data_IF_783771831926
#
_entry.id   IF_783771831926
#
_cell.length_a   1.000
_cell.length_b   1.000
_cell.length_c   1.000
_cell.angle_alpha   90.00
_cell.angle_beta   90.00
_cell.angle_gamma   90.00
#
_symmetry.space_group_name_H-M   'P 1'
#
loop_
_entity.id
_entity.type
_entity.pdbx_description
1 polymer ?
#
# COMPACT_ATOMS: atom_id res chain seq x y z
N UNK A 1 7.17 2.71 -0.34
CA UNK A 1 6.96 1.80 -0.16
C UNK A 1 6.34 0.98 0.67
N UNK A 2 5.37 -0.19 0.62
CA UNK A 2 5.49 -0.54 2.00
C UNK A 2 5.44 -2.37 2.18
N UNK A 3 6.34 -2.56 3.09
CA UNK A 3 6.73 -4.02 3.15
C UNK A 3 5.50 -4.42 4.35
N UNK A 4 5.10 -5.43 4.42
CA UNK A 4 3.87 -6.39 4.79
C UNK A 4 4.37 -7.53 5.92
N UNK A 5 3.60 -7.94 6.95
CA UNK A 5 4.03 -8.66 8.27
C UNK A 5 2.74 -9.11 8.14
N UNK A 6 2.52 -10.30 8.76
CA UNK A 6 1.96 -11.49 9.70
C UNK A 6 2.66 -11.01 10.90
N UNK A 7 1.51 -10.83 12.32
CA UNK A 7 2.42 -11.05 13.42
C UNK A 7 2.03 -12.09 14.23
N UNK A 8 2.27 -12.93 14.89
CA UNK A 8 1.24 -13.86 16.26
C UNK A 8 1.32 -12.83 17.34
N UNK A 9 0.54 -12.75 17.96
CA UNK A 9 -0.26 -12.38 19.04
C UNK A 9 0.30 -12.20 20.55
N UNK A 10 1.37 -13.68 20.14
CA UNK A 10 2.33 -14.04 21.58
C UNK A 10 3.20 -13.51 21.82
N UNK A 11 3.71 -12.56 20.19
CA UNK A 11 5.21 -12.31 20.01
C UNK A 11 4.68 -10.80 21.21
N UNK A 12 3.71 -10.22 21.75
CA UNK A 12 3.43 -9.05 22.56
C UNK A 12 3.28 -9.73 24.51
N UNK A 13 3.45 -11.12 24.15
CA UNK A 13 2.39 -11.12 25.92
C UNK A 13 3.63 -11.56 26.37
N UNK A 14 4.05 -11.43 28.01
CA UNK A 14 4.82 -11.59 29.23
C UNK A 14 5.72 -12.22 28.72
N UNK A 15 5.69 -13.56 28.32
CA UNK A 15 6.77 -14.89 28.04
C UNK A 15 7.91 -14.40 26.68
N UNK A 16 6.75 -13.34 25.48
CA UNK A 16 7.84 -12.97 24.90
C UNK A 16 8.78 -11.59 25.10
N UNK A 17 8.17 -10.92 25.63
CA UNK A 17 8.50 -9.43 26.10
C UNK A 17 9.64 -9.51 27.53
N UNK A 18 10.20 -10.58 27.51
CA UNK A 18 10.91 -10.42 28.89
C UNK A 18 12.20 -9.28 28.83
N UNK A 19 12.65 -8.77 28.49
CA UNK A 19 13.67 -7.68 28.23
C UNK A 19 13.50 -6.28 27.83
N UNK A 20 14.04 -5.51 28.42
CA UNK A 20 14.06 -4.15 27.57
C UNK A 20 14.51 -3.90 25.82
N UNK A 21 15.43 -4.68 25.92
CA UNK A 21 15.72 -4.96 24.28
C UNK A 21 14.70 -5.49 23.51
N UNK A 22 13.70 -6.66 24.12
CA UNK A 22 13.05 -7.21 22.92
C UNK A 22 11.36 -6.43 22.82
N UNK A 23 11.46 -5.81 23.84
CA UNK A 23 10.21 -4.49 23.90
C UNK A 23 10.82 -3.57 23.39
N UNK A 24 11.93 -2.77 22.92
CA UNK A 24 11.59 -1.53 22.03
C UNK A 24 12.17 -2.08 20.72
N UNK A 25 12.49 -3.33 20.39
CA UNK A 25 12.48 -3.92 18.98
C UNK A 25 10.63 -3.91 18.74
N UNK A 26 10.24 -4.41 19.58
CA UNK A 26 8.73 -4.68 19.58
C UNK A 26 8.48 -3.41 19.11
N UNK A 27 8.46 -2.36 19.74
CA UNK A 27 8.38 -1.07 19.23
C UNK A 27 8.57 -0.31 18.34
N UNK A 28 10.05 -0.88 17.97
CA UNK A 28 10.71 -0.81 16.21
C UNK A 28 9.75 -1.48 15.06
N UNK A 29 9.61 -2.59 15.69
CA UNK A 29 8.32 -3.21 14.36
C UNK A 29 6.96 -2.34 14.30
N UNK A 30 6.24 -2.31 15.14
CA UNK A 30 4.85 -1.17 15.58
C UNK A 30 5.04 -0.16 14.64
N UNK A 31 5.92 0.65 15.09
CA UNK A 31 6.52 2.19 14.61
C UNK A 31 6.75 1.92 12.93
N UNK A 32 7.57 0.73 12.75
CA UNK A 32 7.68 0.41 11.05
C UNK A 32 6.53 -0.11 10.34
N UNK A 33 5.69 -0.45 10.99
CA UNK A 33 4.43 -0.90 10.53
C UNK A 33 3.73 0.10 9.99
N UNK A 34 3.69 1.07 11.45
CA UNK A 34 2.92 2.31 10.98
C UNK A 34 3.61 3.09 9.85
N UNK A 35 4.36 3.46 9.87
CA UNK A 35 4.83 4.61 8.68
C UNK A 35 5.14 3.80 7.33
N UNK A 36 5.79 2.67 7.22
CA UNK A 36 6.04 2.00 5.75
C UNK A 36 5.07 0.71 5.85
N UNK A 37 4.86 0.23 6.70
CA UNK A 37 4.12 -1.00 6.53
C UNK A 37 2.64 -1.42 6.56
N UNK A 38 2.52 -2.69 6.97
CA UNK A 38 0.92 -3.31 6.40
C UNK A 38 0.91 -4.58 7.31
N UNK A 39 0.12 -4.31 8.60
CA UNK A 39 -0.09 -5.71 9.06
C UNK A 39 -0.91 -6.30 8.29
N UNK A 40 -0.87 -8.00 8.41
CA UNK A 40 -1.91 -8.56 7.33
C UNK A 40 -2.91 -9.22 8.98
N UNK A 41 -3.81 -9.27 8.33
CA UNK A 41 -4.97 -9.70 9.09
C UNK A 41 -6.07 -10.49 8.68
N UNK A 42 -7.04 -11.39 9.23
CA UNK A 42 -8.18 -12.01 9.00
C UNK A 42 -9.26 -10.24 9.45
N UNK A 43 -10.75 -10.44 8.36
CA UNK A 43 -11.69 -9.56 8.78
C UNK A 43 -12.24 -9.82 9.58
N UNK A 44 -12.31 -10.29 10.61
CA UNK A 44 -13.55 -11.05 11.71
C UNK A 44 -13.10 -10.61 13.18
N UNK A 45 -13.98 -10.79 13.63
CA UNK A 45 -13.80 -10.77 15.16
C UNK A 45 -12.72 -10.90 15.95
N UNK A 46 -12.03 -10.88 17.03
CA UNK A 46 -10.84 -10.97 17.38
C UNK A 46 -9.60 -11.02 16.13
N UNK A 47 -9.92 -10.56 15.32
CA UNK A 47 -8.28 -10.04 14.56
C UNK A 47 -7.14 -10.33 15.40
N UNK A 48 -6.24 -10.92 14.63
CA UNK A 48 -4.71 -10.72 15.22
C UNK A 48 -4.29 -9.47 16.13
N UNK A 49 -4.31 -8.46 15.24
CA UNK A 49 -4.38 -7.49 16.02
C UNK A 49 -4.94 -7.27 17.23
N UNK A 50 -6.40 -7.56 17.42
CA UNK A 50 -6.89 -7.29 19.04
C UNK A 50 -6.50 -8.30 19.46
N UNK A 51 -6.06 -9.80 19.36
CA UNK A 51 -5.69 -10.81 20.07
C UNK A 51 -4.06 -9.85 20.94
N UNK A 52 -3.46 -9.51 19.76
CA UNK A 52 -2.49 -8.32 20.20
C UNK A 52 -2.45 -7.65 21.29
N UNK A 53 -3.14 -7.04 21.29
CA UNK A 53 -3.47 -5.97 22.37
C UNK A 53 -4.20 -6.34 23.56
N UNK A 54 -5.13 -7.26 23.36
CA UNK A 54 -5.28 -8.39 24.90
C UNK A 54 -3.84 -8.92 24.94
N UNK A 55 -3.06 -9.70 24.59
CA UNK A 55 -1.81 -10.23 24.91
C UNK A 55 -1.00 -8.68 25.91
N UNK A 56 -0.59 -7.80 24.88
CA UNK A 56 -0.09 -6.18 25.60
C UNK A 56 -0.54 -5.96 26.90
N UNK A 57 -1.98 -5.66 27.13
CA UNK A 57 -2.26 -5.19 27.89
C UNK A 57 -2.23 -5.90 29.43
N UNK A 58 -2.13 -6.85 29.32
CA UNK A 58 -1.60 -8.06 31.12
C UNK A 58 0.02 -7.09 31.19
N UNK A 59 0.46 -6.56 30.46
CA UNK A 59 1.96 -6.21 30.50
C UNK A 59 1.97 -4.92 31.98
N UNK A 60 2.58 -5.37 32.86
CA UNK A 60 2.22 -4.32 33.81
C UNK A 60 3.91 -3.17 33.94
N UNK A 61 4.19 -2.85 33.23
CA UNK A 61 5.61 -2.00 32.99
C UNK A 61 4.93 -0.89 32.01
N UNK A 62 5.62 -0.03 32.54
CA UNK A 62 5.85 1.26 31.76
C UNK A 62 6.20 0.81 29.99
N UNK A 63 7.12 -0.32 29.81
CA UNK A 63 7.37 -0.10 28.75
C UNK A 63 6.34 -1.01 28.17
N UNK A 64 5.61 -1.81 28.84
CA UNK A 64 4.92 -2.60 28.04
C UNK A 64 3.22 -1.49 27.86
N UNK A 65 3.37 -0.42 28.55
CA UNK A 65 2.26 0.48 27.80
C UNK A 65 2.89 1.23 26.47
N UNK A 66 3.69 1.05 26.29
CA UNK A 66 4.52 1.81 24.82
C UNK A 66 4.32 0.80 24.24
N UNK A 67 4.40 -0.32 24.15
CA UNK A 67 3.74 -1.79 23.39
C UNK A 67 2.50 -1.36 22.57
N UNK A 68 1.89 -1.31 24.16
CA UNK A 68 0.27 -1.03 24.27
C UNK A 68 -0.36 -0.09 23.00
N UNK A 69 0.30 1.02 23.46
CA UNK A 69 0.07 2.47 22.94
C UNK A 69 0.34 2.28 20.92
N UNK A 70 1.31 1.53 20.54
CA UNK A 70 1.87 1.36 19.12
C UNK A 70 0.68 1.07 18.50
N UNK A 71 0.64 -0.66 19.00
CA UNK A 71 -0.98 -1.20 18.78
C UNK A 71 -2.22 -0.71 18.62
N UNK A 72 -2.34 0.49 19.89
CA UNK A 72 -3.84 0.74 19.71
C UNK A 72 -3.99 1.94 18.63
N UNK A 73 -2.25 2.36 18.31
CA UNK A 73 -1.75 3.82 16.93
C UNK A 73 -2.72 2.77 15.70
N UNK A 74 -2.17 1.84 15.47
CA UNK A 74 -2.51 0.57 14.12
C UNK A 74 -3.71 0.42 14.22
N UNK A 75 -4.64 0.11 15.46
CA UNK A 75 -5.80 0.24 15.30
C UNK A 75 -6.20 1.14 15.23
N UNK A 76 -6.50 2.68 15.48
CA UNK A 76 -6.86 3.40 15.30
C UNK A 76 -7.57 4.19 13.67
N UNK A 77 -6.01 3.82 12.87
CA UNK A 77 -6.00 4.04 11.63
C UNK A 77 -6.32 2.55 10.85
N UNK A 78 -6.94 1.78 11.28
CA UNK A 78 -7.37 0.07 10.45
C UNK A 78 -7.05 0.10 9.37
N UNK A 79 -8.17 1.53 8.57
CA UNK A 79 -8.07 1.19 7.09
C UNK A 79 -6.62 1.39 6.35
N UNK A 80 -5.54 2.19 7.15
CA UNK A 80 -4.43 2.78 6.69
C UNK A 80 -3.05 1.25 7.09
N UNK A 81 -3.80 0.73 8.01
CA UNK A 81 -2.38 -0.03 8.40
C UNK A 81 -2.64 -1.84 8.72
N UNK A 82 -3.96 -1.87 8.40
CA UNK A 82 -4.55 -3.25 7.95
C UNK A 82 -4.40 -3.45 7.50
N UNK A 83 -4.36 -4.74 6.19
CA UNK A 83 -5.02 -5.63 5.10
C UNK A 83 -5.77 -6.93 5.77
N UNK A 84 -7.13 -6.70 6.05
CA UNK A 84 -8.17 -7.77 6.47
C UNK A 84 -8.39 -8.28 5.32
N UNK A 85 -8.44 -9.69 5.38
CA UNK A 85 -8.92 -10.92 4.72
C UNK A 85 -10.35 -10.77 5.16
N UNK A 86 -11.16 -11.09 4.33
CA UNK A 86 -12.50 -11.53 4.37
C UNK A 86 -12.79 -13.12 3.84
N UNK A 87 -13.76 -13.83 4.43
CA UNK A 87 -13.62 -14.79 4.16
C UNK A 87 -12.82 -15.89 3.98
N UNK A 88 -11.70 -16.06 5.39
CA UNK A 88 -11.31 -16.86 5.54
C UNK A 88 -12.03 -17.91 5.71
N UNK A 89 -12.10 -19.17 5.15
CA UNK A 89 -12.98 -20.19 5.59
C UNK A 89 -12.98 -20.19 6.83
N UNK A 90 -13.99 -21.06 7.75
CA UNK A 90 -14.10 -21.39 8.71
C UNK A 90 -13.43 -22.70 9.42
N UNK A 91 -12.68 -23.28 8.59
CA UNK A 91 -11.39 -24.02 8.58
C UNK A 91 -10.35 -23.43 9.65
N UNK A 92 -10.24 -21.94 9.84
CA UNK A 92 -9.14 -21.91 10.26
C UNK A 92 -9.48 -21.68 12.14
N UNK A 93 -10.50 -21.49 12.34
CA UNK A 93 -10.50 -21.68 13.91
C UNK A 93 -10.03 -22.99 14.80
N UNK A 94 -9.71 -23.99 14.09
CA UNK A 94 -8.89 -25.17 15.22
C UNK A 94 -7.92 -25.41 14.62
N UNK A 95 -6.61 -24.52 13.39
CA UNK A 95 -5.21 -24.45 13.81
C UNK A 95 -4.58 -23.61 14.32
N UNK A 96 -4.95 -22.91 15.32
CA UNK A 96 -4.22 -21.92 16.51
C UNK A 96 -4.12 -20.65 15.50
N UNK A 97 -3.10 -20.14 15.77
CA UNK A 97 -1.75 -18.96 14.90
C UNK A 97 -1.49 -19.64 13.89
N UNK A 98 -1.05 -20.92 13.58
CA UNK A 98 -0.02 -21.52 12.82
C UNK A 98 -0.72 -21.59 11.44
N UNK A 99 -2.00 -22.12 11.60
CA UNK A 99 -2.95 -22.72 10.55
C UNK A 99 -3.62 -21.03 10.13
N UNK A 100 -3.82 -20.13 11.08
CA UNK A 100 -4.33 -18.88 10.44
C UNK A 100 -3.21 -18.21 9.64
N UNK A 101 -1.46 -18.24 10.12
CA UNK A 101 -0.45 -17.55 9.47
C UNK A 101 0.06 -18.32 7.85
N UNK A 102 -0.58 -19.94 7.76
CA UNK A 102 -0.16 -20.54 6.68
C UNK A 102 -1.43 -19.91 5.40
N UNK A 103 -2.52 -19.58 5.91
CA UNK A 103 -3.76 -19.23 4.89
C UNK A 103 -3.37 -17.49 4.69
N UNK A 104 -3.04 -16.91 5.59
CA UNK A 104 -2.88 -15.56 5.25
C UNK A 104 -1.30 -15.47 4.46
N UNK A 105 -0.02 -16.01 4.63
CA UNK A 105 0.46 -16.34 3.92
C UNK A 105 0.21 -16.66 2.23
N UNK A 106 -0.25 -17.78 2.35
CA UNK A 106 -0.35 -18.44 1.04
C UNK A 106 -1.31 -16.93 0.05
N UNK A 107 -2.27 -15.99 0.25
CA UNK A 107 -3.01 -15.23 0.07
C UNK A 107 -2.50 -13.86 -0.30
N UNK A 108 -1.32 -13.58 0.81
CA UNK A 108 -1.02 -12.13 0.66
C UNK A 108 0.84 -12.57 0.89
N UNK A 109 1.42 -13.49 0.45
CA UNK A 109 2.25 -13.35 0.17
C UNK A 109 3.60 -12.41 1.05
N UNK A 110 3.27 -12.13 2.38
CA UNK A 110 4.04 -11.01 3.23
C UNK A 110 5.50 -11.49 3.27
N UNK A 111 6.06 -10.45 3.59
CA UNK A 111 7.70 -9.98 3.30
C UNK A 111 8.25 -10.67 4.96
N UNK A 112 7.47 -10.63 5.98
CA UNK A 112 7.88 -11.33 6.84
C UNK A 112 7.02 -11.85 7.94
N UNK A 113 7.17 -12.85 8.94
CA UNK A 113 5.93 -13.48 9.71
C UNK A 113 6.68 -13.53 10.71
N UNK A 114 5.94 -12.53 12.11
CA UNK A 114 6.86 -12.23 13.47
C UNK A 114 5.94 -13.88 14.04
N UNK A 115 7.02 -14.51 15.03
CA UNK A 115 6.54 -15.51 15.69
C UNK A 115 7.02 -15.74 17.06
N UNK A 116 6.25 -16.08 18.07
CA UNK A 116 6.64 -16.80 19.11
C UNK A 116 7.44 -17.75 19.57
N UNK A 117 8.47 -18.02 20.49
CA UNK A 117 8.90 -19.67 20.01
C UNK A 117 8.13 -20.19 20.38
N UNK A 118 7.08 -19.77 21.17
CA UNK A 118 5.56 -20.89 21.30
C UNK A 118 5.46 -21.55 20.20
N UNK A 119 4.79 -20.80 19.19
CA UNK A 119 4.35 -21.00 17.64
C UNK A 119 5.19 -21.09 17.04
N UNK A 120 6.67 -21.13 17.15
CA UNK A 120 7.66 -21.03 15.65
C UNK A 120 7.71 -22.64 15.28
N UNK A 121 7.47 -24.14 15.96
CA UNK A 121 8.20 -25.09 15.17
C UNK A 121 6.36 -25.65 14.19
N UNK A 122 5.30 -24.94 15.01
CA UNK A 122 4.33 -25.47 14.22
C UNK A 122 3.66 -24.56 12.86
N UNK A 123 4.16 -23.82 12.83
CA UNK A 123 4.25 -22.94 11.84
C UNK A 123 5.30 -22.87 10.73
N UNK A 124 6.36 -23.48 11.14
CA UNK A 124 7.21 -24.52 10.40
C UNK A 124 6.84 -25.24 9.69
N UNK A 125 6.06 -26.27 10.63
CA UNK A 125 5.17 -27.48 10.67
C UNK A 125 4.00 -27.64 9.21
N UNK A 126 3.38 -26.02 9.06
CA UNK A 126 2.20 -25.75 7.76
C UNK A 126 3.34 -25.45 6.67
N UNK A 127 4.47 -25.59 6.56
CA UNK A 127 5.29 -25.38 4.99
C UNK A 127 5.14 -24.09 4.91
N UNK A 128 5.36 -23.09 5.98
CA UNK A 128 5.75 -21.24 5.70
C UNK A 128 7.17 -21.86 5.43
N UNK A 129 8.22 -20.98 4.13
CA UNK A 129 9.30 -20.70 4.16
C UNK A 129 9.95 -20.30 5.47
N UNK A 130 10.90 -20.93 5.92
CA UNK A 130 11.57 -20.67 7.05
C UNK A 130 12.37 -18.74 7.13
N UNK A 131 12.60 -18.60 5.74
CA UNK A 131 13.50 -17.29 5.77
C UNK A 131 12.61 -16.09 5.78
N UNK A 132 10.86 -16.76 5.83
CA UNK A 132 10.26 -15.21 6.56
C UNK A 132 9.77 -15.32 7.84
N UNK A 133 10.23 -16.45 8.69
CA UNK A 133 9.77 -16.51 10.15
C UNK A 133 10.55 -15.70 10.76
N UNK A 134 10.45 -14.61 11.70
CA UNK A 134 11.35 -13.84 12.05
C UNK A 134 10.99 -13.64 13.75
N UNK A 135 11.80 -13.58 14.55
CA UNK A 135 11.76 -13.46 15.81
C UNK A 135 11.89 -11.74 16.38
N UNK A 136 11.27 -11.59 17.13
CA UNK A 136 11.26 -10.35 17.16
C UNK A 136 12.72 -9.57 17.97
N UNK A 137 13.20 -10.23 18.64
CA UNK A 137 14.74 -9.53 19.15
C UNK A 137 15.49 -10.07 17.83
N UNK A 138 15.35 -10.30 16.99
CA UNK A 138 16.34 -10.33 15.77
C UNK A 138 15.71 -9.46 14.99
N UNK A 139 14.98 -8.71 14.76
CA UNK A 139 14.36 -7.83 14.07
C UNK A 139 15.35 -7.07 13.03
N UNK A 140 16.30 -6.51 13.82
CA UNK A 140 17.31 -5.40 13.26
C UNK A 140 18.18 -6.29 12.11
N UNK A 141 18.54 -7.96 12.25
CA UNK A 141 19.44 -8.40 11.47
C UNK A 141 18.77 -9.01 10.38
N UNK A 142 17.19 -9.30 10.40
CA UNK A 142 15.79 -9.84 10.01
C UNK A 142 16.21 -9.68 8.17
N UNK A 143 16.03 -10.08 7.19
CA UNK A 143 15.60 -9.78 5.98
C UNK A 143 14.66 -8.41 6.03
N UNK A 144 13.61 -9.59 6.80
CA UNK A 144 12.14 -7.51 6.67
C UNK A 144 12.60 -6.62 7.30
N UNK A 145 13.74 -6.36 7.66
CA UNK A 145 14.67 -4.98 8.26
C UNK A 145 15.31 -4.65 7.28
N UNK A 146 15.93 -5.05 6.92
CA UNK A 146 16.89 -5.17 5.67
C UNK A 146 16.47 -3.96 4.44
N UNK A 147 15.00 -5.20 4.01
CA UNK A 147 14.17 -4.82 3.20
C UNK A 147 13.32 -3.26 3.43
N UNK A 148 12.73 -3.16 4.98
CA UNK A 148 12.08 -2.24 5.20
C UNK A 148 12.88 -0.73 4.99
N UNK A 149 14.08 -0.77 5.08
CA UNK A 149 15.03 0.28 5.13
C UNK A 149 15.74 0.62 3.99
N UNK A 150 15.65 -0.52 2.57
CA UNK A 150 16.17 -0.34 1.45
C UNK A 150 14.54 0.86 0.46
N UNK A 151 13.52 0.34 1.83
CA UNK A 151 12.16 0.93 0.77
C UNK A 151 11.98 2.01 1.26
N UNK A 152 12.54 2.83 2.24
CA UNK A 152 12.73 4.24 3.03
C UNK A 152 12.97 5.06 2.01
N UNK A 153 14.32 5.15 1.64
CA UNK A 153 14.60 5.93 0.44
C UNK A 153 13.44 6.32 -0.10
N UNK A 154 13.53 7.80 0.11
CA UNK A 154 12.58 8.82 -0.40
C UNK A 154 12.18 8.52 -1.85
N UNK A 155 13.21 8.93 -2.82
CA UNK A 155 13.19 8.55 -4.31
C UNK A 155 13.60 7.55 -4.94
N UNK A 156 13.22 7.03 -6.07
CA UNK A 156 13.78 5.81 -6.77
C UNK A 156 13.91 6.48 -8.12
N UNK A 157 15.03 6.40 -8.69
CA UNK A 157 15.44 6.62 -10.28
C UNK A 157 15.05 5.06 -11.16
N UNK A 158 13.93 5.69 -11.71
CA UNK A 158 12.83 4.26 -12.42
C UNK A 158 13.95 4.07 -13.80
N UNK A 159 14.78 4.88 -14.33
CA UNK A 159 15.57 4.47 -15.53
C UNK A 159 16.56 3.98 -15.33
N UNK A 160 16.89 4.03 -14.05
CA UNK A 160 18.42 3.17 -13.82
C UNK A 160 18.07 1.73 -13.36
N UNK A 161 16.65 1.24 -13.02
CA UNK A 161 16.03 0.08 -12.82
C UNK A 161 15.38 -0.88 -13.97
N UNK A 162 15.64 -2.31 -13.72
CA UNK A 162 15.40 -2.98 -14.41
C UNK A 162 13.78 -3.07 -14.47
N UNK A 163 13.20 -3.49 -15.51
CA UNK A 163 11.48 -3.59 -15.52
C UNK A 163 11.03 -4.10 -14.62
N UNK A 164 11.62 -5.40 -14.10
CA UNK A 164 11.08 -6.32 -12.97
C UNK A 164 10.88 -5.36 -11.44
N UNK A 165 12.25 -4.45 -11.57
CA UNK A 165 12.37 -3.81 -10.55
C UNK A 165 11.11 -2.88 -10.12
N UNK A 166 11.10 -2.22 -11.70
CA UNK A 166 10.09 -0.90 -11.41
C UNK A 166 8.25 -1.77 -11.26
N UNK A 167 8.35 -3.13 -12.12
CA UNK A 167 7.08 -3.57 -11.45
C UNK A 167 6.74 -4.09 -10.06
N UNK A 168 8.15 -4.23 -9.55
CA UNK A 168 8.07 -4.96 -7.80
C UNK A 168 7.81 -3.45 -6.93
N UNK A 169 8.16 -2.81 -7.37
CA UNK A 169 8.02 -0.87 -6.58
C UNK A 169 6.78 -0.97 -6.65
N UNK A 170 6.35 -0.46 -7.89
CA UNK A 170 5.19 0.15 -7.80
C UNK A 170 3.95 -0.73 -7.63
N UNK A 171 4.20 -2.14 -7.99
CA UNK A 171 3.36 -3.06 -7.50
C UNK A 171 3.32 -3.69 -5.63
N UNK A 172 4.10 -3.29 -4.84
CA UNK A 172 4.33 -3.21 -3.51
C UNK A 172 3.23 -1.45 -2.96
N UNK A 173 3.39 -0.80 -3.71
CA UNK A 173 2.50 0.21 -3.14
C UNK A 173 0.85 0.38 -3.73
N UNK A 174 1.05 -0.43 -4.80
CA UNK A 174 -0.72 -1.10 -5.13
C UNK A 174 -1.07 -2.26 -4.46
N UNK A 175 -0.41 -3.28 -3.69
CA UNK A 175 -0.64 -4.42 -3.79
C UNK A 175 -1.60 -4.82 -2.68
N UNK A 176 -2.30 -3.74 -2.05
CA UNK A 176 -3.13 -4.13 -0.51
C UNK A 176 -4.15 -2.84 -1.01
N UNK A 177 -4.41 -2.60 -1.96
CA UNK A 177 -5.20 -1.05 -2.25
C UNK A 177 -6.64 -1.44 -3.41
N UNK A 178 -7.54 -1.52 -2.73
CA UNK A 178 -8.94 -1.61 -3.66
C UNK A 178 -9.38 -0.67 -4.95
N UNK A 179 -8.36 0.30 -4.43
CA UNK A 179 -8.53 2.00 -5.25
C UNK A 179 -7.05 3.01 -5.60
N UNK A 180 -7.51 3.63 -6.40
CA UNK A 180 -6.54 4.43 -7.05
C UNK A 180 -7.09 5.55 -7.05
N UNK A 181 -6.42 6.83 -6.74
CA UNK A 181 -6.81 8.45 -7.04
C UNK A 181 -5.41 8.51 -7.56
N UNK A 182 -5.23 8.77 -8.99
CA UNK A 182 -4.42 9.13 -10.26
C UNK A 182 -4.61 11.01 -10.42
N UNK A 183 -3.48 11.30 -9.98
CA UNK A 183 -3.66 12.71 -10.48
C UNK A 183 -2.55 13.20 -11.28
N UNK A 184 -2.91 13.75 -12.81
CA UNK A 184 -1.77 14.03 -13.56
C UNK A 184 -2.65 15.29 -14.24
N UNK A 185 -2.36 16.59 -14.13
CA UNK A 185 -2.86 17.82 -14.72
C UNK A 185 -2.71 17.97 -16.23
N UNK A 186 -1.56 17.20 -16.78
CA UNK A 186 -1.90 17.29 -18.48
C UNK A 186 -2.72 16.22 -18.74
N UNK A 187 -2.99 14.99 -18.23
CA UNK A 187 -3.96 14.10 -18.63
C UNK A 187 -5.20 14.90 -19.30
N UNK A 188 -5.34 14.24 -20.50
CA UNK A 188 -6.22 14.27 -21.86
C UNK A 188 -6.04 15.79 -22.03
N UNK A 189 -4.85 16.49 -21.89
CA UNK A 189 -4.89 17.97 -22.88
C UNK A 189 -4.48 17.56 -24.53
N UNK A 190 -5.09 18.91 -24.74
CA UNK A 190 -5.32 18.99 -26.61
C UNK A 190 -3.50 18.57 -27.54
N UNK A 191 -2.82 18.86 -26.84
CA UNK A 191 -1.51 18.49 -27.51
C UNK A 191 -1.03 17.07 -27.95
N UNK A 192 -1.58 16.82 -29.25
CA UNK A 192 -1.23 15.12 -29.30
C UNK A 192 -0.48 14.44 -28.98
N UNK A 193 1.26 14.96 -28.57
CA UNK A 193 2.06 14.14 -28.09
C UNK A 193 1.52 13.68 -26.18
N UNK A 194 0.69 14.25 -25.96
CA UNK A 194 0.22 14.28 -24.58
C UNK A 194 -0.46 13.16 -24.28
N UNK A 195 -1.98 13.24 -24.99
CA UNK A 195 -3.10 12.09 -25.12
C UNK A 195 -2.25 10.80 -25.25
N UNK A 196 -1.37 10.42 -26.67
CA UNK A 196 -0.42 9.02 -26.58
C UNK A 196 0.26 9.01 -25.66
N UNK A 197 0.78 9.81 -24.41
CA UNK A 197 1.48 9.21 -23.97
C UNK A 197 0.77 8.40 -22.27
N UNK A 198 -0.07 9.23 -22.15
CA UNK A 198 -0.67 8.99 -20.95
C UNK A 198 -1.60 7.69 -21.10
N UNK A 199 -2.43 7.36 -22.10
CA UNK A 199 -3.10 6.22 -22.13
C UNK A 199 -2.24 4.66 -21.52
N UNK A 200 -0.88 4.69 -22.50
CA UNK A 200 -0.37 3.79 -22.19
C UNK A 200 0.49 3.38 -20.60
N UNK A 201 0.68 4.31 -19.99
CA UNK A 201 1.30 4.51 -18.83
C UNK A 201 0.24 4.15 -17.77
N UNK A 202 -0.97 4.57 -18.14
CA UNK A 202 -1.99 4.08 -16.88
C UNK A 202 -2.39 2.54 -17.65
N UNK A 203 -2.05 2.59 -18.31
CA UNK A 203 -2.43 0.88 -19.08
C UNK A 203 -1.42 -0.35 -18.16
N UNK A 204 -0.32 0.41 -17.92
CA UNK A 204 1.15 0.08 -16.98
C UNK A 204 0.64 -0.16 -15.88
N UNK A 205 0.06 0.86 -15.72
CA UNK A 205 0.00 0.95 -13.93
C UNK A 205 -1.28 -0.19 -13.85
N UNK A 206 -2.33 -0.09 -14.36
CA UNK A 206 -3.10 -1.46 -14.12
C UNK A 206 -2.87 -2.55 -13.92
N UNK A 207 -1.73 -3.15 -15.21
CA UNK A 207 -1.34 -4.20 -16.12
C UNK A 207 -0.36 -4.44 -14.44
N UNK A 208 0.31 -3.64 -13.90
CA UNK A 208 0.79 -4.05 -12.01
C UNK A 208 0.33 -4.00 -11.25
N UNK A 209 -0.65 -3.47 -11.37
CA UNK A 209 -1.82 -3.41 -10.12
C UNK A 209 -2.60 -4.92 -10.28
N UNK A 210 -2.86 -4.93 -11.37
CA UNK A 210 -3.64 -6.99 -11.58
C UNK A 210 -2.52 -7.74 -10.98
N UNK A 211 -1.54 -8.26 -11.37
CA UNK A 211 -0.43 -8.46 -11.22
C UNK A 211 0.42 -8.91 -9.66
N UNK A 212 -0.20 -7.80 -8.86
CA UNK A 212 0.30 -7.16 -7.72
C UNK A 212 -0.81 -7.33 -6.59
N UNK A 213 -1.97 -7.64 -6.49
CA UNK A 213 -3.43 -7.26 -6.49
C UNK A 213 -3.41 -8.19 -5.66
N UNK A 214 -4.04 -8.37 -4.11
CA UNK A 214 -3.71 -10.01 -3.31
C UNK A 214 -5.11 -10.05 -3.07
N UNK A 215 -6.39 -9.22 -3.45
CA UNK A 215 -7.76 -9.89 -2.78
C UNK A 215 -8.54 -10.28 -3.72
N UNK A 216 -7.90 -10.67 -4.89
CA UNK A 216 -8.19 -11.64 -6.18
C UNK A 216 -9.56 -10.49 -6.69
N UNK A 217 -10.57 -10.93 -7.70
CA UNK A 217 -12.04 -10.53 -7.76
C UNK A 217 -13.18 -10.10 -7.01
N UNK A 218 -13.32 -10.84 -5.97
CA UNK A 218 -14.20 -10.42 -4.40
C UNK A 218 -13.74 -8.86 -4.39
N UNK A 219 -12.89 -8.56 -4.29
CA UNK A 219 -12.86 -6.72 -3.85
C UNK A 219 -12.72 -6.15 -5.46
N UNK A 220 -13.13 -5.43 -6.26
CA UNK A 220 -13.44 -5.12 -7.49
C UNK A 220 -12.20 -3.66 -6.70
N UNK A 221 -11.74 -3.28 -8.18
CA UNK A 221 -10.66 -2.56 -8.04
C UNK A 221 -11.53 -0.71 -8.92
N UNK A 222 -10.74 0.15 -8.40
CA UNK A 222 -11.68 1.29 -8.71
C UNK A 222 -10.29 2.53 -9.04
N UNK A 223 -10.13 2.86 -10.32
CA UNK A 223 -8.94 3.64 -10.52
C UNK A 223 -9.93 5.41 -11.32
N UNK A 224 -9.70 6.27 -9.72
CA UNK A 224 -9.93 7.27 -9.99
C UNK A 224 -9.34 8.34 -10.43
N UNK A 225 -9.83 8.87 -11.72
CA UNK A 225 -8.53 9.97 -12.48
C UNK A 225 -9.21 11.08 -11.74
N UNK A 226 -8.30 12.25 -12.03
CA UNK A 226 -8.39 12.99 -11.63
C UNK A 226 -7.57 14.26 -12.59
N UNK A 227 -8.29 14.75 -13.94
CA UNK A 227 -7.62 15.09 -14.87
C UNK A 227 -7.58 16.81 -14.58
N UNK A 228 -7.19 17.68 -14.74
CA UNK A 228 -6.82 19.24 -14.52
C UNK A 228 -8.56 19.61 -15.13
N UNK A 229 -9.14 20.61 -14.53
CA UNK A 229 -10.67 20.99 -14.45
C UNK A 229 -10.51 22.10 -15.73
N UNK A 230 -9.48 22.68 -16.20
CA UNK A 230 -8.99 23.79 -16.90
C UNK A 230 -7.43 23.80 -17.56
N UNK A 231 -7.50 23.66 -18.70
CA UNK A 231 -5.81 23.82 -18.63
C UNK A 231 -5.72 24.76 -19.73
N UNK A 232 -4.86 26.06 -19.04
CA UNK A 232 -4.16 26.96 -19.97
C UNK A 232 -3.56 26.69 -21.43
N UNK A 233 -3.55 27.26 -22.44
CA UNK A 233 -2.96 26.98 -23.84
C UNK A 233 -2.70 28.28 -23.81
N UNK A 234 -1.48 28.48 -24.97
CA UNK A 234 -1.22 29.53 -25.63
C UNK A 234 -2.45 30.21 -26.07
N UNK A 235 -3.07 29.76 -26.71
CA UNK A 235 -4.60 30.85 -27.08
C UNK A 235 -5.24 30.33 -26.50
N UNK A 236 -5.19 30.60 -25.04
CA UNK A 236 -6.31 30.43 -24.14
C UNK A 236 -6.90 29.25 -23.15
N UNK A 237 -7.63 28.95 -22.71
CA UNK A 237 -8.10 27.91 -21.69
C UNK A 237 -8.56 26.98 -22.34
N UNK A 238 -8.21 25.41 -22.33
CA UNK A 238 -8.89 24.67 -22.57
C UNK A 238 -10.22 24.10 -21.79
N UNK A 239 -11.76 24.09 -22.13
CA UNK A 239 -13.07 23.86 -20.76
C UNK A 239 -12.31 22.46 -20.52
N UNK A 240 -13.48 22.63 -19.19
CA UNK A 240 -13.60 21.17 -18.63
C UNK A 240 -13.98 20.44 -19.53
N UNK A 241 -15.06 20.27 -20.10
CA UNK A 241 -16.26 19.14 -20.82
C UNK A 241 -15.09 19.33 -22.10
N UNK A 242 -14.48 19.64 -22.63
CA UNK A 242 -13.58 19.29 -23.62
C UNK A 242 -12.79 18.16 -23.01
N UNK A 243 -12.45 18.52 -22.19
CA UNK A 243 -11.15 17.78 -21.38
C UNK A 243 -11.64 15.62 -21.18
N UNK A 244 -13.10 15.83 -20.21
CA UNK A 244 -13.61 15.13 -20.14
C UNK A 244 -14.22 14.51 -21.20
N UNK A 245 -15.01 14.82 -22.26
CA UNK A 245 -14.80 14.31 -23.35
C UNK A 245 -13.81 13.28 -24.40
N UNK A 246 -12.37 13.92 -24.07
CA UNK A 246 -11.14 13.63 -24.69
C UNK A 246 -10.61 12.23 -23.79
N UNK A 247 -10.85 12.43 -22.78
CA UNK A 247 -10.85 11.36 -21.85
C UNK A 247 -11.80 10.30 -21.11
N UNK A 248 -12.64 10.50 -21.62
CA UNK A 248 -13.76 9.24 -22.57
C UNK A 248 -13.53 8.34 -22.87
N UNK A 249 -13.60 9.58 -24.45
CA UNK A 249 -12.91 8.68 -25.69
C UNK A 249 -11.40 7.47 -25.54
N UNK A 250 -10.67 8.55 -25.15
CA UNK A 250 -9.31 7.69 -24.64
C UNK A 250 -9.61 6.69 -23.83
N UNK A 251 -9.97 6.35 -22.62
CA UNK A 251 -10.66 5.21 -21.80
C UNK A 251 -11.52 4.14 -22.79
N UNK A 252 -12.40 4.65 -23.06
CA UNK A 252 -12.99 3.68 -24.18
C UNK A 252 -12.49 2.64 -24.75
N UNK A 253 -11.35 3.69 -25.78
CA UNK A 253 -11.04 3.14 -27.04
C UNK A 253 -9.19 2.63 -26.69
N UNK A 254 -8.52 3.24 -25.71
CA UNK A 254 -7.08 2.78 -25.88
C UNK A 254 -6.84 2.01 -24.27
N UNK A 255 -7.97 2.25 -23.34
CA UNK A 255 -7.69 1.08 -21.88
C UNK A 255 -8.10 -0.32 -22.18
N UNK A 256 -7.67 -1.07 -21.58
CA UNK A 256 -7.97 -2.64 -21.22
C UNK A 256 -7.80 -2.58 -19.52
N UNK A 257 -9.26 -2.80 -19.05
CA UNK A 257 -9.61 -2.50 -17.90
C UNK A 257 -9.49 -3.28 -17.11
N UNK A 258 -10.08 -4.63 -17.54
CA UNK A 258 -10.01 -5.75 -17.04
C UNK A 258 -11.13 -5.77 -16.18
N UNK A 259 -10.92 -6.53 -14.83
CA UNK A 259 -11.78 -6.21 -13.63
C UNK A 259 -11.32 -4.52 -12.92
N UNK A 260 -10.69 -3.76 -13.72
CA UNK A 260 -10.61 -2.13 -12.41
C UNK A 260 -11.64 -1.65 -13.13
N UNK A 261 -12.53 -0.98 -12.70
CA UNK A 261 -13.72 0.12 -12.67
C UNK A 261 -13.13 1.41 -12.73
N UNK A 262 -13.00 2.08 -13.95
CA UNK A 262 -12.33 3.80 -14.33
C UNK A 262 -13.70 4.78 -13.96
N UNK A 263 -13.39 5.55 -13.18
CA UNK A 263 -14.17 6.34 -12.74
C UNK A 263 -13.13 8.18 -12.80
N UNK A 264 -14.25 9.05 -12.88
CA UNK A 264 -13.55 10.36 -12.82
C UNK A 264 -14.06 11.18 -12.28
N UNK A 265 -13.53 12.04 -11.65
CA UNK A 265 -13.96 13.22 -10.59
C UNK A 265 -13.36 14.29 -11.47
N UNK A 266 -14.41 15.37 -11.36
CA UNK A 266 -14.36 16.68 -11.87
C UNK A 266 -13.54 17.59 -10.89
N UNK A 267 -12.35 17.87 -11.19
CA UNK A 267 -12.16 18.61 -9.84
C UNK A 267 -13.14 20.22 -9.36
N UNK A 268 -13.16 20.15 -8.23
CA UNK A 268 -14.51 21.38 -7.79
C UNK A 268 -13.53 22.34 -7.86
N UNK A 269 -12.00 22.12 -7.28
CA UNK A 269 -11.27 23.59 -7.47
C UNK A 269 -9.78 23.42 -8.20
N UNK A 270 -9.88 24.38 -9.03
CA UNK A 270 -8.26 24.09 -9.69
C UNK A 270 -7.13 24.31 -9.54
N UNK A 271 -7.80 25.24 -8.60
CA UNK A 271 -6.37 26.14 -7.96
C UNK A 271 -5.28 25.49 -6.82
N UNK A 272 -6.09 24.37 -6.14
CA UNK A 272 -5.66 23.71 -5.33
C UNK A 272 -4.37 22.06 -5.12
N UNK A 273 -4.72 22.22 -6.85
CA UNK A 273 -4.39 20.71 -7.39
C UNK A 273 -3.10 20.45 -8.47
N UNK A 274 -2.62 22.08 -8.83
CA UNK A 274 -2.01 21.90 -10.04
C UNK A 274 -0.52 21.66 -10.15
N UNK A 275 -0.25 20.85 -9.60
CA UNK A 275 1.35 20.64 -9.79
C UNK A 275 1.57 19.26 -9.08
N UNK A 276 0.35 18.20 -8.42
CA UNK A 276 0.90 16.95 -7.89
C UNK A 276 0.67 16.07 -8.82
N UNK A 277 2.15 15.58 -9.75
CA UNK A 277 1.27 14.19 -10.28
C UNK A 277 2.45 13.01 -9.77
N UNK A 278 1.01 11.68 -9.20
CA UNK A 278 1.11 10.45 -8.57
C UNK A 278 -0.25 10.24 -8.56
N UNK A 279 -0.08 9.37 -7.52
CA UNK A 279 -1.48 8.24 -7.42
C UNK A 279 -1.50 8.22 -5.82
N UNK A 280 -2.71 8.46 -5.24
CA UNK A 280 -2.78 8.11 -3.78
C UNK A 280 -3.41 6.29 -3.94
N UNK A 281 -2.85 5.42 -3.53
CA UNK A 281 -3.05 4.28 -3.16
C UNK A 281 -4.10 4.31 -1.80
N UNK A 282 -5.01 2.88 -1.37
CA UNK A 282 -5.37 3.18 -0.54
C UNK A 282 -5.05 3.52 1.19
N UNK A 283 -3.61 3.41 0.79
CA UNK A 283 -2.51 3.21 1.81
C UNK A 283 -1.29 4.43 2.29
N UNK A 284 -0.92 4.64 0.79
CA UNK A 284 0.27 6.07 0.46
C UNK A 284 -0.17 6.55 -0.39
N UNK A 285 0.26 7.56 -0.67
CA UNK A 285 0.76 8.48 -1.73
C UNK A 285 2.19 8.58 -2.37
N UNK A 286 2.13 8.59 -3.60
CA UNK A 286 3.64 8.33 -3.92
C UNK A 286 3.51 9.92 -5.57
N UNK A 287 4.40 10.15 -5.27
CA UNK A 287 4.59 10.76 -6.51
C UNK A 287 5.31 10.06 -7.56
N UNK A 288 5.24 10.58 -9.20
CA UNK A 288 6.16 9.99 -10.08
C UNK A 288 6.44 11.00 -10.80
N UNK A 289 7.48 11.60 -11.02
CA UNK A 289 8.60 13.10 -11.83
C UNK A 289 9.05 12.45 -12.98
N UNK A 290 8.35 12.70 -14.33
CA UNK A 290 7.28 13.96 -14.17
C UNK A 290 5.95 13.90 -14.97
N UNK A 291 5.24 12.50 -14.37
CA UNK A 291 3.69 11.86 -14.31
C UNK A 291 4.10 10.92 -15.05
N UNK A 292 2.46 10.33 -14.80
CA UNK A 292 2.02 9.15 -15.42
C UNK A 292 2.32 8.36 -16.50
N UNK A 293 3.00 9.04 -17.51
CA UNK A 293 3.33 8.94 -18.84
C UNK A 293 5.23 8.53 -18.76
N UNK A 294 5.48 8.65 -17.60
CA UNK A 294 7.45 8.09 -17.02
C UNK A 294 6.61 6.31 -17.23
N UNK A 295 5.51 5.72 -17.11
CA UNK A 295 5.08 4.48 -17.18
C UNK A 295 5.07 3.60 -18.29
N UNK A 296 4.56 4.72 -19.29
CA UNK A 296 4.86 4.26 -21.10
C UNK A 296 5.32 3.03 -21.64
N UNK A 297 6.86 3.01 -21.42
CA UNK A 297 7.51 2.20 -21.73
C UNK A 297 8.86 1.92 -20.60
N UNK A 298 8.88 1.08 -20.73
CA UNK A 298 9.93 -0.06 -20.06
C UNK A 298 11.06 -0.39 -20.23
N UNK A 299 12.31 -0.23 -19.98
CA UNK A 299 12.58 0.84 -18.38
C UNK A 299 12.61 2.13 -19.25
N UNK A 300 11.99 3.42 -18.20
CA UNK A 300 11.80 4.37 -18.81
C UNK A 300 13.08 4.73 -19.25
N UNK A 301 12.71 5.93 -20.57
CA UNK A 301 14.29 6.42 -21.39
C UNK A 301 14.56 7.75 -20.54
N UNK A 302 13.98 8.56 -19.77
CA UNK A 302 14.29 9.58 -19.05
C UNK A 302 14.37 9.56 -17.48
N UNK A 303 15.36 10.40 -17.05
CA UNK A 303 15.27 10.40 -15.48
C UNK A 303 13.83 10.61 -15.07
N UNK A 304 13.59 9.62 -14.11
CA UNK A 304 11.97 9.81 -13.70
C UNK A 304 12.32 9.19 -11.69
N UNK A 305 11.91 9.45 -11.08
CA UNK A 305 11.39 9.52 -9.65
C UNK A 305 10.30 8.62 -9.40
N UNK A 306 10.56 7.73 -8.51
CA UNK A 306 9.73 7.36 -7.68
C UNK A 306 9.33 7.45 -6.46
N UNK A 307 8.97 8.84 -5.58
CA UNK A 307 9.05 9.29 -4.72
C UNK A 307 7.35 8.76 -3.51
N UNK A 308 7.86 8.58 -2.30
CA UNK A 308 6.54 8.94 -1.11
C UNK A 308 7.04 10.77 -0.61
N UNK A 309 5.46 11.06 -1.37
CA UNK A 309 5.51 12.62 -1.30
C UNK A 309 5.04 12.94 0.30
N UNK A 310 5.82 13.66 1.00
CA UNK A 310 5.59 14.09 2.23
C UNK A 310 4.07 15.19 1.78
N UNK A 311 4.02 15.92 0.67
CA UNK A 311 2.64 16.49 0.19
C UNK A 311 1.53 15.97 -0.06
N UNK A 312 2.03 14.91 -0.78
CA UNK A 312 1.23 13.32 -1.00
C UNK A 312 0.40 13.26 0.23
N UNK A 313 1.29 13.28 1.57
CA UNK A 313 0.71 12.31 2.80
C UNK A 313 -0.39 13.68 3.43
N UNK A 314 0.13 14.87 2.91
CA UNK A 314 -0.64 16.35 3.45
C UNK A 314 -1.85 15.99 2.77
N UNK A 315 -1.83 16.27 1.85
CA UNK A 315 -3.18 15.95 0.50
C UNK A 315 -3.86 14.28 0.86
N UNK A 316 -3.62 13.26 1.21
CA UNK A 316 -4.15 12.25 1.52
C UNK A 316 -5.12 12.46 2.72
N UNK A 317 -4.79 13.50 3.20
CA UNK A 317 -6.22 13.77 4.91
C UNK A 317 -7.36 14.50 3.78
N UNK A 318 -6.95 15.65 2.97
CA UNK A 318 -7.58 16.32 1.98
C UNK A 318 -8.22 15.69 1.23
N UNK A 319 -7.80 14.63 0.77
CA UNK A 319 -8.44 13.86 -0.42
C UNK A 319 -9.47 12.87 0.12
N UNK A 320 -9.18 12.25 1.02
CA UNK A 320 -9.97 11.59 1.80
C UNK A 320 -11.58 12.26 2.52
N UNK A 321 -11.33 13.07 2.70
CA UNK A 321 -12.41 14.76 3.05
C UNK A 321 -13.02 14.88 1.34
N UNK A 322 -12.40 15.53 0.44
CA UNK A 322 -13.27 15.52 -0.95
C UNK A 322 -13.65 14.64 -1.78
N UNK A 323 -13.31 13.33 -1.41
CA UNK A 323 -14.10 12.21 -2.12
C UNK A 323 -14.77 11.32 -1.15
N UNK A 324 -15.02 11.84 0.26
CA UNK A 324 -15.97 11.04 0.58
C UNK A 324 -15.43 9.81 1.05
N UNK A 325 -14.29 9.70 0.99
CA UNK A 325 -14.08 8.64 1.79
C UNK A 325 -13.57 8.48 3.19
N UNK A 326 -13.98 9.94 3.77
CA UNK A 326 -13.86 9.94 5.35
C UNK A 326 -14.95 9.52 6.39
N UNK A 327 -15.11 8.09 5.83
CA UNK A 327 -15.84 7.67 7.63
C UNK A 327 -15.29 5.99 7.52
#
# INVERSE_FOLDING_TARGET
MIVSAIVDPEVFGAASIQNSTTRDKAVALLKGLATNGVWIDKAKSNSLLDQAIKAASGLDTKLGQRVLLALQELKKDWKRHVAAFGRLEDRIEDGGFAGQAKNLYDKSKPDGIFVSDANREAVEAEAVPTEKLVRVDELHDSGFEKLRISLIEPEKPLNELAEAEIENLVGRALKFSSYIHLFDYLMAGKRGSAQSNFMPGIQNLINIWDKAYVFGEAVPRVLFLYPAAERPLSSGTQPCEEVDQILDDCIVTQLQCGNTKIERHPKKDPNNFCHARGFIAKRRAYTIDPGIDALKVFPPTRVMLFARSKAAEVYFSQYQALAGLGE
#
